data_IF_616786565818
#
_entry.id   IF_616786565818
#
_cell.length_a   1.000
_cell.length_b   1.000
_cell.length_c   1.000
_cell.angle_alpha   90.00
_cell.angle_beta   90.00
_cell.angle_gamma   90.00
#
_symmetry.space_group_name_H-M   'P 1'
#
loop_
_entity.id
_entity.type
_entity.pdbx_description
1 polymer ?
#
# COMPACT_ATOMS: atom_id res chain seq x y z
N UNK A 1 -17.05 5.29 -21.26
CA UNK A 1 -15.69 4.50 -21.00
C UNK A 1 -16.25 3.86 -19.17
N UNK A 2 -17.37 3.64 -19.19
CA UNK A 2 -18.67 2.89 -17.73
C UNK A 2 -18.63 1.69 -17.69
N UNK A 3 -18.49 0.84 -18.72
CA UNK A 3 -19.03 -0.33 -18.37
C UNK A 3 -17.96 -1.54 -17.98
N UNK A 4 -16.91 -1.23 -17.87
CA UNK A 4 -16.10 -2.70 -17.32
C UNK A 4 -16.52 -3.18 -15.73
N UNK A 5 -16.82 -1.78 -14.84
CA UNK A 5 -16.62 -1.46 -13.38
C UNK A 5 -18.06 -2.12 -13.10
N UNK A 6 -18.96 -1.82 -13.64
CA UNK A 6 -20.48 -2.29 -13.62
C UNK A 6 -20.37 -3.87 -13.77
N UNK A 7 -19.64 -5.03 -14.86
CA UNK A 7 -20.20 -6.42 -14.70
C UNK A 7 -19.41 -6.77 -13.48
N UNK A 8 -18.12 -6.44 -12.74
CA UNK A 8 -17.32 -6.67 -11.69
C UNK A 8 -18.48 -6.98 -10.89
N UNK A 9 -19.23 -5.79 -10.51
CA UNK A 9 -20.64 -5.72 -9.59
C UNK A 9 -20.94 -6.90 -9.17
N UNK A 10 -21.78 -7.06 -10.46
CA UNK A 10 -23.10 -7.54 -11.49
C UNK A 10 -22.80 -8.94 -11.03
N UNK A 11 -21.52 -9.36 -11.39
CA UNK A 11 -21.19 -11.12 -11.38
C UNK A 11 -20.88 -11.36 -9.84
N UNK A 12 -20.54 -10.15 -9.08
CA UNK A 12 -20.27 -10.66 -7.49
C UNK A 12 -21.84 -10.49 -6.89
N UNK A 13 -22.84 -10.20 -7.25
CA UNK A 13 -24.27 -9.61 -6.70
C UNK A 13 -24.92 -11.14 -6.86
N UNK A 14 -24.70 -11.37 -8.95
CA UNK A 14 -25.49 -12.71 -9.11
C UNK A 14 -24.98 -13.83 -8.10
N UNK A 15 -23.69 -14.10 -7.93
CA UNK A 15 -22.85 -14.95 -7.33
C UNK A 15 -23.70 -15.50 -5.83
N UNK A 16 -23.46 -14.18 -5.09
CA UNK A 16 -24.03 -14.67 -3.53
C UNK A 16 -25.57 -14.63 -3.80
N UNK A 17 -26.71 -14.01 -4.83
CA UNK A 17 -28.16 -13.92 -4.89
C UNK A 17 -28.66 -15.66 -5.23
N UNK A 18 -28.08 -16.08 -6.17
CA UNK A 18 -28.65 -17.70 -6.47
C UNK A 18 -27.61 -18.57 -5.76
N UNK A 19 -26.86 -18.55 -4.91
CA UNK A 19 -26.37 -19.38 -4.44
C UNK A 19 -26.93 -19.49 -2.99
N UNK A 20 -27.86 -19.38 -2.59
CA UNK A 20 -29.10 -19.24 -1.59
C UNK A 20 -30.37 -20.23 -1.67
N UNK A 21 -30.92 -20.52 -3.16
CA UNK A 21 -31.72 -21.59 -3.80
C UNK A 21 -31.83 -22.19 -4.94
N UNK A 22 -31.38 -23.35 -4.46
CA UNK A 22 -32.07 -24.49 -5.11
C UNK A 22 -30.90 -25.53 -6.46
N UNK A 23 -31.01 -26.79 -5.74
CA UNK A 23 -30.91 -28.02 -6.35
C UNK A 23 -29.75 -28.41 -7.22
N UNK A 24 -28.59 -29.63 -7.19
CA UNK A 24 -27.60 -30.08 -7.82
C UNK A 24 -27.40 -30.88 -8.80
N UNK A 25 -28.29 -30.02 -10.26
CA UNK A 25 -27.83 -29.78 -11.52
C UNK A 25 -27.13 -28.86 -12.07
N UNK A 26 -26.86 -27.68 -11.49
CA UNK A 26 -26.18 -26.73 -11.78
C UNK A 26 -24.25 -27.07 -11.25
N UNK A 27 -24.06 -27.75 -10.54
CA UNK A 27 -22.42 -28.28 -9.83
C UNK A 27 -21.44 -28.58 -11.21
N UNK A 28 -22.05 -28.64 -12.65
CA UNK A 28 -21.71 -29.19 -13.98
C UNK A 28 -21.23 -27.93 -14.76
N UNK A 29 -22.00 -26.84 -14.67
CA UNK A 29 -21.62 -25.51 -14.99
C UNK A 29 -20.79 -24.87 -14.51
N UNK A 30 -20.67 -24.72 -13.15
CA UNK A 30 -20.12 -23.80 -11.79
C UNK A 30 -19.02 -24.70 -12.01
N UNK A 31 -18.28 -25.84 -11.88
CA UNK A 31 -17.13 -26.12 -12.42
C UNK A 31 -16.26 -26.10 -13.53
N UNK A 32 -16.70 -25.63 -14.77
CA UNK A 32 -16.73 -25.24 -16.53
C UNK A 32 -16.36 -23.42 -15.61
N UNK A 33 -16.99 -22.54 -15.29
CA UNK A 33 -16.42 -21.40 -14.71
C UNK A 33 -15.52 -21.28 -14.02
N UNK A 34 -15.23 -21.84 -12.44
CA UNK A 34 -14.25 -21.96 -12.11
C UNK A 34 -13.20 -22.53 -12.62
N UNK A 35 -12.97 -22.90 -13.71
CA UNK A 35 -11.58 -23.45 -14.34
C UNK A 35 -11.11 -22.12 -14.96
N UNK A 36 -12.13 -20.81 -15.52
CA UNK A 36 -12.19 -20.03 -16.84
C UNK A 36 -11.55 -18.99 -16.04
N UNK A 37 -11.46 -18.90 -14.32
CA UNK A 37 -10.89 -17.70 -13.57
C UNK A 37 -10.30 -18.57 -13.00
N UNK A 38 -8.98 -18.15 -13.29
CA UNK A 38 -7.82 -18.27 -12.47
C UNK A 38 -7.70 -17.41 -11.60
N UNK A 39 -8.07 -17.11 -10.32
CA UNK A 39 -7.68 -16.29 -9.08
C UNK A 39 -6.55 -15.78 -9.27
N UNK A 40 -6.16 -14.19 -8.91
CA UNK A 40 -4.81 -13.84 -9.09
C UNK A 40 -4.07 -14.88 -7.01
N UNK A 41 -3.71 -15.24 -7.87
CA UNK A 41 -2.98 -15.80 -6.15
C UNK A 41 -1.71 -14.82 -6.53
N UNK A 42 -1.54 -14.74 -4.65
CA UNK A 42 -0.46 -13.57 -3.90
C UNK A 42 0.16 -14.32 -3.43
N UNK A 43 1.44 -13.93 -3.31
CA UNK A 43 2.32 -14.39 -2.76
C UNK A 43 3.09 -13.51 -1.40
N UNK A 44 1.71 -13.51 -0.31
CA UNK A 44 1.73 -12.79 0.73
C UNK A 44 3.09 -13.14 2.00
N UNK A 45 3.45 -13.72 2.06
CA UNK A 45 3.98 -14.41 3.51
C UNK A 45 5.68 -13.94 3.16
N UNK A 46 5.69 -12.53 3.80
CA UNK A 46 6.58 -11.86 4.45
C UNK A 46 7.41 -11.27 3.34
N UNK A 47 6.15 -10.52 2.68
CA UNK A 47 6.62 -9.38 1.52
C UNK A 47 5.87 -7.91 2.25
N UNK A 48 6.84 -6.78 2.06
CA UNK A 48 5.89 -5.49 2.20
C UNK A 48 6.29 -4.38 1.83
N UNK A 49 5.25 -3.80 1.59
CA UNK A 49 5.16 -2.56 0.47
C UNK A 49 5.23 -1.22 1.40
N UNK A 50 6.38 -0.19 1.27
CA UNK A 50 6.45 0.50 1.73
C UNK A 50 6.14 1.90 1.03
N UNK A 51 5.44 2.65 1.65
CA UNK A 51 4.54 4.31 1.23
C UNK A 51 5.18 5.06 1.37
N UNK A 52 6.46 5.49 0.89
CA UNK A 52 7.12 7.30 1.44
C UNK A 52 6.36 8.71 0.63
N UNK A 53 6.79 9.93 1.03
CA UNK A 53 6.24 10.86 0.55
C UNK A 53 6.63 12.49 1.49
N UNK A 54 6.82 13.11 0.83
CA UNK A 54 6.75 14.51 1.33
C UNK A 54 5.31 14.52 1.87
N UNK A 55 5.04 15.39 3.03
CA UNK A 55 3.81 16.00 3.30
C UNK A 55 3.33 16.56 2.52
N UNK A 56 1.80 16.18 2.23
CA UNK A 56 1.17 16.77 1.03
C UNK A 56 0.87 16.12 0.03
N UNK A 57 1.83 14.87 -0.67
CA UNK A 57 2.02 14.55 -1.53
C UNK A 57 0.87 13.53 -1.75
N UNK A 58 0.55 13.16 -0.73
CA UNK A 58 -0.88 12.28 -1.36
C UNK A 58 -0.99 10.85 -0.71
N UNK A 59 0.65 10.55 -0.08
CA UNK A 59 0.96 9.06 0.42
C UNK A 59 -0.55 8.37 0.95
N UNK A 60 -1.00 9.30 2.23
CA UNK A 60 -2.09 7.79 3.45
C UNK A 60 -3.16 7.57 1.96
N UNK A 61 -3.60 9.19 1.07
CA UNK A 61 -4.94 8.24 0.44
C UNK A 61 -4.64 7.51 -0.83
N UNK A 62 -3.28 7.10 -1.17
CA UNK A 62 -2.89 5.93 -1.72
C UNK A 62 -3.12 4.38 -1.23
N UNK A 63 -2.54 4.85 0.13
CA UNK A 63 -2.34 3.51 1.43
C UNK A 63 -3.86 2.50 1.53
N UNK A 64 -4.68 4.35 1.55
CA UNK A 64 -5.86 3.55 1.73
C UNK A 64 -6.73 3.57 1.04
N UNK A 65 -6.64 3.42 -0.40
CA UNK A 65 -7.08 3.13 -1.48
C UNK A 65 -6.51 1.32 -1.53
N UNK A 66 -5.42 1.16 -1.47
CA UNK A 66 -4.47 -0.23 -1.23
C UNK A 66 -5.71 -1.21 -0.36
N UNK A 67 -5.47 -0.55 0.45
CA UNK A 67 -6.33 -0.85 2.19
C UNK A 67 -7.49 -1.35 1.63
N UNK A 68 -8.34 -0.49 1.01
CA UNK A 68 -9.70 -0.59 0.72
C UNK A 68 -10.01 -2.09 -0.56
N UNK A 69 -8.96 -1.89 -1.48
CA UNK A 69 -8.92 -3.30 -2.74
C UNK A 69 -8.55 -4.32 -2.84
N UNK A 70 -7.43 -4.28 -1.67
CA UNK A 70 -6.20 -5.65 -1.49
C UNK A 70 -6.53 -5.90 0.28
N UNK A 71 -7.91 -5.62 0.91
CA UNK A 71 -7.91 -5.73 2.19
C UNK A 71 -7.44 -7.63 2.69
N UNK A 72 -7.90 -8.82 1.60
CA UNK A 72 -7.45 -9.18 1.87
C UNK A 72 -6.42 -10.49 2.78
N UNK A 73 -5.38 -9.37 1.58
CA UNK A 73 -4.00 -9.83 1.31
C UNK A 73 -2.88 -8.66 2.17
N UNK A 74 -3.50 -7.54 2.52
CA UNK A 74 -2.54 -6.35 2.90
C UNK A 74 -3.07 -6.13 4.38
N UNK A 75 -2.10 -5.97 5.38
CA UNK A 75 -2.79 -5.23 6.56
C UNK A 75 -1.53 -4.02 6.78
N UNK A 76 -2.28 -3.02 7.63
CA UNK A 76 -1.55 -1.70 7.85
C UNK A 76 -0.94 -2.04 9.07
N UNK A 77 0.56 -1.40 8.91
CA UNK A 77 1.38 -1.53 10.13
C UNK A 77 1.29 -0.22 10.97
N UNK A 78 0.89 -0.42 12.32
CA UNK A 78 0.76 0.47 13.24
C UNK A 78 2.24 1.06 13.87
N UNK A 79 2.33 1.98 13.58
CA UNK A 79 3.53 2.82 14.36
C UNK A 79 3.63 2.89 16.04
N UNK A 80 4.59 3.15 16.88
CA UNK A 80 4.49 3.57 17.66
C UNK A 80 5.12 4.47 17.90
N UNK A 81 4.42 5.72 18.91
CA UNK A 81 4.94 7.33 19.29
C UNK A 81 4.96 7.70 20.37
N UNK A 82 5.57 8.30 21.09
CA UNK A 82 5.68 9.31 21.96
C UNK A 82 5.19 10.53 22.26
N UNK A 83 4.64 11.01 20.62
CA UNK A 83 3.90 12.13 20.47
C UNK A 83 2.64 11.87 21.29
N UNK A 84 1.72 13.00 22.13
CA UNK A 84 0.71 13.17 23.04
C UNK A 84 -0.75 12.71 21.33
N UNK A 85 -1.67 11.64 21.82
CA UNK A 85 -2.50 11.32 20.92
C UNK A 85 -3.56 12.53 20.94
N UNK A 86 -3.84 12.92 19.49
CA UNK A 86 -4.98 14.30 19.40
C UNK A 86 -6.08 13.33 19.62
N UNK A 87 -7.39 14.38 19.95
CA UNK A 87 -8.78 14.01 20.16
C UNK A 87 -9.32 12.72 19.19
N UNK A 88 -8.97 12.84 17.74
CA UNK A 88 -9.64 11.96 17.02
C UNK A 88 -8.89 10.95 16.62
N UNK A 89 -7.92 10.52 17.33
CA UNK A 89 -7.15 9.22 17.36
C UNK A 89 -6.95 8.22 17.88
N UNK A 90 -6.95 7.13 17.44
CA UNK A 90 -6.97 5.72 18.29
C UNK A 90 -5.93 5.30 18.75
N UNK A 91 -5.83 4.97 19.91
CA UNK A 91 -4.26 4.05 20.55
C UNK A 91 -4.64 2.32 20.10
N UNK A 92 -4.07 1.80 19.24
CA UNK A 92 -3.72 0.36 18.20
C UNK A 92 -4.30 0.89 17.38
N UNK A 93 -4.77 1.61 16.58
CA UNK A 93 -5.18 2.24 15.41
C UNK A 93 -4.51 3.05 14.52
N UNK A 94 -4.64 4.02 14.77
CA UNK A 94 -3.87 5.53 14.33
C UNK A 94 -2.54 5.43 14.44
N UNK A 95 -1.84 4.92 16.01
CA UNK A 95 -0.52 4.75 16.68
C UNK A 95 -0.90 4.38 17.40
N UNK A 96 0.60 3.37 18.20
CA UNK A 96 0.41 2.96 19.33
C UNK A 96 1.13 3.96 20.34
N UNK A 97 -0.04 4.85 21.23
CA UNK A 97 0.67 5.79 22.22
C UNK A 97 1.41 5.66 23.20
N UNK A 98 2.81 5.52 23.32
CA UNK A 98 3.20 5.20 24.35
C UNK A 98 4.35 6.10 25.05
N UNK A 99 4.84 6.08 26.22
CA UNK A 99 5.67 7.14 27.19
C UNK A 99 7.16 6.89 26.56
N UNK A 100 7.81 8.44 26.61
CA UNK A 100 9.44 7.98 25.75
C UNK A 100 10.33 7.11 26.68
N UNK A 101 9.86 7.23 27.78
CA UNK A 101 10.80 6.13 28.71
C UNK A 101 9.99 4.66 28.44
N UNK A 102 9.02 4.22 27.76
CA UNK A 102 8.69 3.10 27.16
C UNK A 102 9.30 2.73 26.05
N UNK A 103 9.75 3.85 25.31
CA UNK A 103 10.18 3.77 23.74
C UNK A 103 11.54 3.31 23.86
N UNK A 104 11.97 4.33 24.94
CA UNK A 104 13.75 4.34 25.08
C UNK A 104 13.86 2.53 25.59
N UNK A 105 12.98 1.93 26.63
CA UNK A 105 13.36 0.97 26.99
C UNK A 105 13.15 0.19 25.78
N UNK A 106 12.52 -0.26 25.03
CA UNK A 106 11.99 -1.04 24.05
C UNK A 106 13.18 -0.45 22.83
N UNK A 107 13.70 0.72 22.49
CA UNK A 107 15.04 0.75 21.34
C UNK A 107 16.25 -0.13 22.20
N UNK A 108 16.03 -0.51 24.10
CA UNK A 108 17.29 -0.85 24.16
C UNK A 108 17.26 -2.42 24.02
N UNK A 109 16.01 -2.99 24.27
CA UNK A 109 15.64 -4.57 23.89
C UNK A 109 15.75 -4.56 22.47
N UNK A 110 15.52 -3.29 21.54
CA UNK A 110 15.95 -3.80 20.48
C UNK A 110 14.80 -4.77 19.79
N UNK A 111 13.63 -3.88 20.31
CA UNK A 111 11.84 -4.59 19.91
C UNK A 111 11.46 -3.87 18.48
N UNK A 112 12.33 -2.46 18.05
CA UNK A 112 12.18 -1.90 17.30
C UNK A 112 12.62 -2.55 15.54
N UNK A 113 11.61 -2.72 14.45
CA UNK A 113 12.63 -2.24 13.31
C UNK A 113 13.41 -1.72 13.02
N UNK A 114 12.82 -0.39 12.79
CA UNK A 114 13.16 0.88 12.82
C UNK A 114 12.59 1.91 13.70
N UNK A 115 13.54 2.94 14.15
CA UNK A 115 12.98 4.13 14.62
C UNK A 115 13.60 5.30 14.54
N UNK A 116 13.19 6.66 14.69
CA UNK A 116 13.75 7.86 14.53
C UNK A 116 13.01 8.88 15.27
N UNK A 117 14.01 10.05 15.80
CA UNK A 117 13.48 11.16 16.43
C UNK A 117 12.63 12.43 15.35
N UNK A 118 11.46 12.74 15.03
CA UNK A 118 11.23 13.34 14.16
C UNK A 118 10.91 15.34 14.57
N UNK A 119 10.34 15.37 15.35
CA UNK A 119 9.95 16.54 16.01
C UNK A 119 10.04 17.27 17.48
N UNK A 120 10.87 17.72 17.73
CA UNK A 120 11.12 18.12 19.70
C UNK A 120 10.88 17.00 19.92
N UNK A 121 11.69 15.82 20.08
CA UNK A 121 11.88 14.60 21.26
C UNK A 121 10.46 13.82 21.13
N UNK A 122 9.74 13.83 19.84
CA UNK A 122 8.87 12.91 19.59
C UNK A 122 9.77 12.28 18.90
N UNK A 123 9.14 10.20 19.29
CA UNK A 123 10.28 9.24 18.16
C UNK A 123 8.64 8.59 17.33
N UNK A 124 9.71 8.07 16.38
CA UNK A 124 8.25 7.30 15.82
C UNK A 124 8.77 5.91 15.40
N UNK A 125 8.19 5.03 15.52
CA UNK A 125 8.78 3.24 15.00
C UNK A 125 8.16 2.21 15.10
N UNK A 126 8.56 1.37 14.11
CA UNK A 126 7.54 0.31 13.86
C UNK A 126 8.28 -0.93 15.00
N UNK A 127 7.25 -1.19 15.44
CA UNK A 127 7.95 -2.50 16.37
C UNK A 127 7.73 -4.46 15.46
N UNK A 128 8.51 -4.73 15.25
CA UNK A 128 8.84 -6.17 15.48
C UNK A 128 7.63 -7.29 15.75
N UNK A 129 7.20 -6.69 16.31
CA UNK A 129 6.03 -7.62 16.91
C UNK A 129 4.75 -7.27 15.97
N UNK A 130 4.35 -5.97 15.35
CA UNK A 130 3.48 -5.44 14.51
C UNK A 130 3.66 -5.88 13.24
N UNK A 131 4.46 -6.25 12.98
CA UNK A 131 4.83 -7.19 11.80
C UNK A 131 4.60 -8.61 11.87
N UNK A 132 5.49 -9.24 12.91
CA UNK A 132 4.79 -10.62 13.13
C UNK A 132 3.25 -10.79 13.09
N UNK A 133 2.59 -9.92 13.85
CA UNK A 133 0.95 -10.28 13.80
C UNK A 133 0.26 -10.17 12.47
N UNK A 134 1.04 -9.12 11.71
CA UNK A 134 0.58 -9.00 10.47
C UNK A 134 0.68 -10.35 9.32
N UNK A 135 1.67 -10.84 9.55
CA UNK A 135 2.60 -12.00 9.10
C UNK A 135 1.83 -13.51 9.64
N UNK A 136 1.12 -13.58 11.08
CA UNK A 136 0.52 -14.65 11.43
C UNK A 136 -0.97 -14.50 10.69
N UNK A 137 -1.64 -13.26 10.58
CA UNK A 137 -2.38 -13.52 9.49
C UNK A 137 -2.23 -13.68 8.29
N UNK A 138 -1.33 -14.20 7.92
CA UNK A 138 -1.04 -14.86 6.29
C UNK A 138 -1.23 -13.18 5.70
N UNK A 139 -1.18 -12.05 5.69
CA UNK A 139 -0.59 -10.70 5.02
C UNK A 139 0.78 -10.03 4.78
N UNK A 140 0.83 -9.33 3.47
CA UNK A 140 1.55 -8.41 3.76
C UNK A 140 1.43 -7.13 4.15
N UNK A 141 2.88 -6.75 4.91
CA UNK A 141 2.61 -5.43 5.54
C UNK A 141 2.69 -4.61 4.86
N UNK A 142 1.92 -3.68 4.65
CA UNK A 142 1.96 -1.85 4.35
C UNK A 142 2.11 -1.13 5.51
N UNK A 143 3.32 -0.34 4.96
CA UNK A 143 3.79 1.08 5.68
C UNK A 143 3.17 2.17 4.99
N UNK A 144 3.19 3.69 5.73
CA UNK A 144 2.67 4.93 6.16
C UNK A 144 4.25 5.67 6.55
N UNK A 145 5.32 5.18 6.04
CA UNK A 145 6.44 5.68 6.87
C UNK A 145 7.20 7.03 6.07
N UNK A 146 7.83 7.68 6.70
CA UNK A 146 9.09 8.71 6.25
C UNK A 146 9.86 8.24 5.74
N UNK A 147 10.84 8.94 4.82
CA UNK A 147 11.75 8.90 4.19
C UNK A 147 12.72 7.86 4.59
N UNK A 148 13.28 7.93 5.89
CA UNK A 148 14.19 7.17 6.88
C UNK A 148 14.06 5.98 6.93
N UNK A 149 12.46 5.82 7.85
CA UNK A 149 12.01 4.92 8.29
C UNK A 149 11.97 3.66 6.73
N UNK A 150 11.36 4.35 5.66
CA UNK A 150 11.38 3.28 4.31
C UNK A 150 12.42 2.65 3.84
N UNK A 151 13.74 3.90 3.83
CA UNK A 151 15.21 3.17 3.58
C UNK A 151 15.65 2.10 4.72
N UNK A 152 15.44 2.26 6.33
CA UNK A 152 15.84 1.29 7.16
C UNK A 152 14.96 0.11 6.65
N UNK A 153 13.98 -0.31 6.51
CA UNK A 153 13.04 -1.04 6.25
C UNK A 153 13.51 -2.06 5.37
N UNK A 154 14.25 -1.23 3.57
CA UNK A 154 14.49 -1.65 3.18
C UNK A 154 15.75 -2.44 3.06
N UNK A 155 16.57 -1.46 3.58
CA UNK A 155 17.94 -1.96 3.83
C UNK A 155 18.14 -3.75 5.24
N UNK A 156 16.86 -3.98 5.68
CA UNK A 156 16.28 -5.00 6.23
C UNK A 156 15.97 -6.36 5.78
N UNK A 157 14.86 -6.11 4.85
CA UNK A 157 14.15 -7.17 4.14
C UNK A 157 14.71 -6.90 2.15
N UNK A 158 15.35 -6.47 2.25
CA UNK A 158 16.18 -6.42 0.90
C UNK A 158 14.67 -6.36 -0.48
N UNK A 159 15.18 -7.56 -1.04
CA UNK A 159 13.79 -7.58 -2.02
C UNK A 159 12.53 -8.15 -1.76
N UNK A 160 12.08 -8.48 -0.75
CA UNK A 160 10.76 -8.60 0.08
C UNK A 160 10.37 -7.70 0.34
N UNK A 161 10.81 -6.48 0.23
CA UNK A 161 10.67 -5.17 0.26
C UNK A 161 10.40 -4.25 -0.95
N UNK A 162 9.33 -3.84 -1.33
CA UNK A 162 8.79 -2.72 -2.17
C UNK A 162 8.86 -1.80 -1.69
N UNK A 163 9.60 -0.54 -2.20
CA UNK A 163 9.80 0.94 -1.77
C UNK A 163 9.17 1.68 -3.02
N UNK A 164 7.77 2.85 -2.46
CA UNK A 164 7.60 3.48 -3.15
C UNK A 164 7.43 5.04 -3.03
N UNK A 165 8.23 5.51 -3.37
CA UNK A 165 8.12 7.14 -3.29
C UNK A 165 7.11 7.79 -4.16
N UNK A 166 6.12 8.53 -3.54
CA UNK A 166 5.09 9.68 -4.16
C UNK A 166 5.39 10.79 -3.95
N UNK A 167 5.16 11.44 -5.35
CA UNK A 167 6.18 12.70 -5.89
C UNK A 167 4.66 13.81 -5.88
N UNK A 168 4.51 14.77 -5.37
CA UNK A 168 4.10 15.76 -6.38
C UNK A 168 4.45 16.11 -7.58
N UNK A 169 3.26 16.83 -8.58
CA UNK A 169 3.87 16.92 -9.99
C UNK A 169 4.72 18.14 -10.06
N UNK A 170 4.56 19.07 -9.02
CA UNK A 170 5.32 20.22 -8.55
C UNK A 170 5.56 20.75 -6.99
N UNK A 171 6.40 21.80 -7.03
CA UNK A 171 6.32 22.03 -5.50
C UNK A 171 5.52 23.20 -5.19
N UNK A 172 4.97 23.95 -6.77
CA UNK A 172 3.75 24.83 -6.24
C UNK A 172 2.69 24.02 -6.30
N UNK A 173 2.35 22.92 -6.83
CA UNK A 173 1.02 21.85 -6.36
C UNK A 173 1.07 21.34 -4.92
N UNK A 174 2.14 21.00 -4.53
CA UNK A 174 2.66 20.62 -2.97
C UNK A 174 2.34 22.18 -1.93
N UNK A 175 2.68 22.96 -2.49
CA UNK A 175 2.34 24.11 -1.61
C UNK A 175 0.86 24.48 -1.80
N UNK A 176 0.58 24.22 -2.45
CA UNK A 176 -1.07 24.44 -2.89
C UNK A 176 -1.92 23.85 -1.92
N UNK A 177 -1.55 22.29 -2.13
CA UNK A 177 -2.21 21.21 -0.74
C UNK A 177 -2.01 21.27 0.34
N UNK A 178 -0.68 21.64 0.73
CA UNK A 178 -0.23 22.31 2.48
C UNK A 178 -1.29 23.19 2.83
N UNK A 179 -1.28 24.48 2.41
CA UNK A 179 -1.92 25.87 1.90
C UNK A 179 -3.76 24.61 2.54
N UNK A 180 -3.91 24.21 1.67
CA UNK A 180 -5.23 24.27 1.98
C UNK A 180 -5.79 23.27 3.29
N UNK A 181 -4.94 22.83 4.28
CA UNK A 181 -5.20 21.92 5.23
C UNK A 181 -5.54 22.61 6.00
N UNK A 182 -5.76 24.34 6.35
CA UNK A 182 -6.67 25.30 7.11
C UNK A 182 -5.56 25.07 8.80
N UNK A 183 -4.57 24.87 8.96
CA UNK A 183 -4.13 24.52 10.50
C UNK A 183 -2.41 25.00 10.74
N UNK A 184 -2.08 25.96 9.66
CA UNK A 184 -0.75 25.79 9.57
C UNK A 184 -0.15 27.26 9.79
N UNK A 185 0.71 28.37 10.43
CA UNK A 185 1.10 29.39 10.14
C UNK A 185 2.00 29.35 9.32
N UNK A 186 2.41 30.77 8.58
CA UNK A 186 2.85 30.90 7.32
C UNK A 186 4.75 30.46 7.87
N UNK A 187 4.87 30.51 9.53
CA UNK A 187 6.36 29.51 9.67
C UNK A 187 6.33 28.34 10.07
N UNK A 188 5.42 27.72 10.40
CA UNK A 188 4.89 25.94 9.82
C UNK A 188 5.17 25.30 8.42
N UNK A 189 4.19 26.99 7.58
CA UNK A 189 3.97 26.08 6.26
C UNK A 189 5.77 26.18 5.45
N UNK A 190 6.57 26.71 5.82
CA UNK A 190 7.94 27.15 5.29
C UNK A 190 8.75 26.13 5.80
N UNK A 191 8.80 25.63 6.83
CA UNK A 191 9.80 24.46 7.43
C UNK A 191 9.17 22.97 6.99
N UNK A 192 7.88 23.06 6.45
CA UNK A 192 7.05 22.03 5.85
C UNK A 192 7.87 21.58 4.24
N UNK A 193 8.21 23.08 3.16
CA UNK A 193 8.09 23.13 2.10
C UNK A 193 9.29 22.42 1.98
N UNK A 194 10.49 23.31 2.76
CA UNK A 194 11.79 23.00 2.77
C UNK A 194 12.39 21.36 3.32
N UNK A 195 11.55 21.21 4.33
CA UNK A 195 11.75 19.31 4.55
C UNK A 195 11.37 18.42 3.18
N UNK A 196 9.82 19.14 2.28
CA UNK A 196 9.22 18.38 1.15
C UNK A 196 10.72 18.37 0.10
N UNK A 197 11.44 19.37 -0.09
CA UNK A 197 12.52 19.47 -0.95
C UNK A 197 13.34 18.85 -1.00
N UNK A 198 13.80 18.75 0.54
CA UNK A 198 15.16 17.85 0.93
C UNK A 198 14.35 16.59 0.78
N UNK A 199 13.15 15.91 0.99
CA UNK A 199 12.73 14.30 0.77
C UNK A 199 12.40 14.04 -0.52
N UNK A 200 12.19 15.25 -1.04
CA UNK A 200 12.30 14.86 -3.05
C UNK A 200 13.70 14.48 -3.40
N UNK A 201 15.04 15.19 -2.41
CA UNK A 201 16.32 14.58 -3.64
C UNK A 201 16.24 12.96 -3.21
N UNK A 202 15.48 12.39 -2.30
CA UNK A 202 15.63 11.16 -1.98
C UNK A 202 14.62 10.17 -2.83
N UNK A 203 14.25 10.77 -4.08
CA UNK A 203 13.13 9.47 -5.03
C UNK A 203 13.89 8.67 -5.78
N UNK A 204 15.30 9.36 -6.00
CA UNK A 204 16.02 8.27 -6.77
C UNK A 204 16.41 7.14 -6.32
N UNK A 205 16.13 6.72 -4.95
CA UNK A 205 16.81 5.89 -3.78
C UNK A 205 15.88 4.80 -3.45
N UNK A 206 14.17 4.89 -4.33
CA UNK A 206 13.52 3.94 -4.39
C UNK A 206 13.24 3.33 -5.54
N UNK A 207 12.45 1.85 -5.13
CA UNK A 207 12.26 0.95 -6.81
C UNK A 207 11.44 2.00 -7.24
N UNK A 208 9.99 2.37 -6.74
CA UNK A 208 9.27 2.87 -7.92
C UNK A 208 8.94 4.62 -7.19
N UNK A 209 8.98 5.70 -8.38
CA UNK A 209 8.32 6.32 -8.11
C UNK A 209 6.77 6.67 -8.65
N UNK A 210 6.33 7.65 -8.33
CA UNK A 210 4.45 7.49 -8.58
C UNK A 210 4.24 9.41 -8.62
N UNK A 211 4.00 9.76 -9.56
CA UNK A 211 3.61 10.87 -9.67
C UNK A 211 2.12 11.36 -9.33
N UNK A 212 1.94 11.77 -8.31
CA UNK A 212 0.70 12.17 -8.14
C UNK A 212 -0.29 13.86 -8.14
N UNK A 213 -0.44 13.73 -9.57
CA UNK A 213 -0.76 14.45 -10.46
C UNK A 213 -2.20 14.05 -10.35
N UNK A 214 -3.06 13.32 -11.18
CA UNK A 214 -4.45 12.86 -11.18
C UNK A 214 -4.68 11.56 -9.87
N UNK A 215 -5.17 12.10 -9.04
CA UNK A 215 -5.22 10.96 -7.94
C UNK A 215 -5.81 9.50 -8.36
N UNK A 216 -6.88 9.44 -9.61
CA UNK A 216 -7.23 8.30 -10.27
C UNK A 216 -6.27 7.42 -10.70
N UNK A 217 -5.22 8.27 -11.44
CA UNK A 217 -4.04 7.57 -12.41
C UNK A 217 -3.10 7.36 -11.20
N UNK A 218 -2.95 7.72 -10.37
CA UNK A 218 -1.85 7.08 -8.95
C UNK A 218 -2.49 6.25 -8.54
N UNK A 219 -3.58 6.35 -8.33
CA UNK A 219 -4.28 5.05 -7.27
C UNK A 219 -4.37 3.81 -8.60
N UNK A 220 -4.65 3.99 -10.13
CA UNK A 220 -4.33 2.64 -10.30
C UNK A 220 -3.23 1.98 -10.77
N UNK A 221 -1.98 3.26 -11.13
CA UNK A 221 -0.42 2.91 -11.11
C UNK A 221 0.02 1.99 -9.49
N UNK A 222 -0.06 2.44 -8.35
CA UNK A 222 -0.17 2.00 -7.19
C UNK A 222 -0.73 0.37 -6.90
N UNK A 223 -2.00 0.51 -7.48
CA UNK A 223 -2.54 -0.76 -7.44
C UNK A 223 -1.74 -1.92 -8.28
N UNK A 224 -1.14 -1.50 -9.44
CA UNK A 224 -0.95 -2.11 -10.66
C UNK A 224 0.55 -2.44 -9.82
N UNK A 225 1.52 -1.80 -9.78
CA UNK A 225 2.88 -2.45 -8.89
C UNK A 225 2.82 -3.02 -7.58
N UNK A 226 1.62 -2.90 -7.22
CA UNK A 226 1.79 -3.84 -5.48
C UNK A 226 1.34 -4.86 -6.22
N UNK A 227 0.40 -5.28 -6.70
CA UNK A 227 -0.65 -6.06 -7.39
C UNK A 227 0.70 -7.34 -8.17
N UNK A 228 1.31 -6.68 -8.77
CA UNK A 228 3.03 -7.03 -9.50
C UNK A 228 3.56 -7.63 -8.51
N UNK A 229 4.00 -6.56 -7.77
CA UNK A 229 5.18 -6.78 -6.34
C UNK A 229 4.06 -8.62 -5.75
N UNK A 230 3.28 -8.61 -5.35
CA UNK A 230 2.45 -9.18 -4.57
C UNK A 230 2.48 -10.67 -5.17
N UNK A 231 2.51 -10.87 -6.37
CA UNK A 231 2.54 -11.95 -7.82
C UNK A 231 4.14 -12.35 -8.28
N UNK A 232 4.92 -11.73 -8.11
CA UNK A 232 6.06 -11.77 -8.70
C UNK A 232 6.87 -13.10 -8.40
N UNK A 233 6.41 -13.72 -7.59
CA UNK A 233 7.39 -14.73 -7.50
C UNK A 233 6.69 -16.18 -7.51
N UNK A 234 5.66 -15.94 -7.78
CA UNK A 234 4.41 -17.16 -8.61
C UNK A 234 5.07 -17.51 -9.83
N UNK A 235 5.94 -18.63 -9.95
CA UNK A 235 6.21 -19.32 -11.04
C UNK A 235 4.91 -19.69 -11.51
N UNK A 236 4.25 -19.23 -13.34
CA UNK A 236 3.51 -20.56 -13.85
C UNK A 236 4.11 -21.63 -13.55
N UNK A 237 3.01 -22.30 -13.03
CA UNK A 237 3.47 -23.85 -13.24
C UNK A 237 3.05 -23.88 -14.66
N UNK A 238 4.62 -24.74 -15.73
CA UNK A 238 4.29 -24.14 -17.04
C UNK A 238 3.27 -24.57 -17.75
N UNK A 239 2.90 -23.88 -18.32
CA UNK A 239 1.30 -23.94 -18.87
C UNK A 239 1.40 -25.41 -20.38
N UNK A 240 0.97 -26.91 -19.25
CA UNK A 240 0.87 -27.47 -20.24
C UNK A 240 -0.45 -27.72 -21.36
N UNK A 241 -0.23 -26.37 -22.30
CA UNK A 241 -0.86 -26.30 -23.51
C UNK A 241 -0.49 -25.23 -24.36
N UNK A 242 -0.35 -24.95 -25.74
CA UNK A 242 0.09 -24.43 -26.99
C UNK A 242 -0.80 -22.92 -26.56
N UNK A 243 -2.27 -23.12 -26.10
CA UNK A 243 -3.08 -22.36 -26.81
C UNK A 243 -3.61 -21.31 -25.68
N UNK A 244 -2.63 -20.64 -24.53
CA UNK A 244 -3.38 -19.83 -23.41
C UNK A 244 -1.99 -18.49 -24.27
N UNK A 245 -0.74 -18.65 -24.97
CA UNK A 245 -0.05 -17.83 -25.27
C UNK A 245 -0.36 -16.88 -26.45
N UNK A 246 -1.37 -17.74 -27.28
CA UNK A 246 -2.58 -16.27 -28.38
C UNK A 246 -3.24 -15.46 -27.94
N UNK A 247 -4.29 -15.96 -26.45
CA UNK A 247 -4.78 -15.03 -26.13
C UNK A 247 -4.30 -13.76 -25.56
N UNK A 248 -3.02 -13.63 -24.65
CA UNK A 248 -2.30 -12.58 -23.98
C UNK A 248 -2.12 -11.79 -25.26
N UNK A 249 -1.59 -12.05 -26.35
CA UNK A 249 -0.90 -11.35 -27.15
C UNK A 249 -2.16 -10.74 -28.04
N UNK A 250 -2.93 -10.89 -28.49
CA UNK A 250 -4.67 -10.65 -28.97
C UNK A 250 -5.11 -9.39 -28.46
N UNK A 251 -5.38 -9.76 -26.98
CA UNK A 251 -5.25 -8.31 -25.83
C UNK A 251 -4.72 -7.28 -25.68
N UNK A 252 -3.62 -7.41 -25.81
CA UNK A 252 -2.40 -6.61 -25.84
C UNK A 252 -2.16 -5.92 -27.67
N UNK A 253 -2.71 -6.38 -28.69
CA UNK A 253 -3.25 -5.96 -29.78
C UNK A 253 -4.65 -4.90 -29.45
N UNK A 254 -5.56 -5.26 -28.99
CA UNK A 254 -6.92 -4.90 -28.92
C UNK A 254 -6.64 -3.29 -28.08
N UNK A 255 -5.89 -3.41 -27.38
CA UNK A 255 -6.09 -2.16 -26.13
C UNK A 255 -4.93 -1.41 -27.04
N UNK A 256 -4.00 -1.62 -27.43
CA UNK A 256 -3.30 -0.73 -28.29
C UNK A 256 -4.03 0.27 -29.31
N UNK A 257 -5.34 -0.08 -30.12
CA UNK A 257 -5.86 0.38 -30.98
C UNK A 257 -6.96 0.99 -30.57
N UNK A 258 -7.47 1.62 -29.59
CA UNK A 258 -8.39 2.13 -28.76
C UNK A 258 -7.57 3.46 -28.04
#
# INVERSE_FOLDING_TARGET
>A
MKNGLACFAIAHTLYECHYKHKNEQVFGVANSFSKMYNPIQFNVKGKLVIFTAPSGAGKTTLVRHLMSELNEVLAFSVSATTRQRREREKDGYDYYFITKDQFLQRVETGEFLEYQEVYDGNYYGTLKSEIQRIFDMDKSVIFDVDVQGALNIKKCYGKDALTIFVKPPSIEALKTRLVGRNSETDATLQQRLQKAIIELEYANRFDVTIINDQLEVAKQQAYQIVTNFLTADLTPSEPNTPETTNFFFEWQKLTATL
#
